data_IF_619818247827
#
_entry.id   IF_619818247827
#
_cell.length_a   1.000
_cell.length_b   1.000
_cell.length_c   1.000
_cell.angle_alpha   90.00
_cell.angle_beta   90.00
_cell.angle_gamma   90.00
#
_symmetry.space_group_name_H-M   'P 1'
#
loop_
_entity.id
_entity.type
_entity.pdbx_description
1 polymer ?
#
# COMPACT_ATOMS: atom_id res chain seq x y z
N UNK A 1 2.92 -12.45 6.28
CA UNK A 1 2.01 -12.35 5.18
C UNK A 1 1.89 -13.31 4.77
N UNK A 2 3.18 -14.66 3.93
CA UNK A 2 2.75 -15.12 3.48
C UNK A 2 2.22 -16.90 3.95
N UNK A 3 2.37 -16.47 5.47
CA UNK A 3 1.62 -17.36 6.22
C UNK A 3 0.09 -17.84 6.45
N UNK A 4 -0.22 -16.28 5.97
CA UNK A 4 -1.79 -15.48 5.88
C UNK A 4 -2.11 -16.16 4.82
N UNK A 5 -1.62 -15.79 3.92
CA UNK A 5 -1.95 -15.92 2.87
C UNK A 5 -2.49 -17.51 2.48
N UNK A 6 -1.67 -18.48 3.13
CA UNK A 6 -2.04 -19.88 2.83
C UNK A 6 -3.15 -20.48 3.60
N UNK A 7 -3.93 -19.56 4.17
CA UNK A 7 -5.39 -20.08 4.83
C UNK A 7 -6.41 -19.12 4.55
N UNK A 8 -5.83 -18.16 3.66
CA UNK A 8 -7.29 -17.05 2.99
C UNK A 8 -6.78 -16.81 1.59
N UNK A 9 -7.83 -16.67 1.15
CA UNK A 9 -8.31 -15.98 0.04
C UNK A 9 -7.89 -14.19 -0.42
N UNK A 10 -7.88 -13.54 0.33
CA UNK A 10 -8.04 -12.42 0.39
C UNK A 10 -7.23 -11.95 1.25
N UNK A 11 -5.64 -10.96 1.08
CA UNK A 11 -4.99 -10.22 2.22
C UNK A 11 -5.96 -8.89 2.25
N UNK A 12 -6.16 -8.40 3.55
CA UNK A 12 -6.62 -7.02 3.60
C UNK A 12 -4.98 -5.74 4.20
N UNK A 13 -5.50 -4.61 3.59
CA UNK A 13 -4.43 -3.25 4.51
C UNK A 13 -5.07 -2.73 4.71
N UNK A 14 -4.67 -2.22 6.01
CA UNK A 14 -4.99 -0.88 6.44
C UNK A 14 -3.69 0.59 6.53
N UNK A 15 -3.62 0.85 4.85
CA UNK A 15 -2.37 1.94 4.66
C UNK A 15 -3.15 3.37 5.45
N UNK A 16 -2.43 3.38 7.04
CA UNK A 16 -2.50 4.94 7.18
C UNK A 16 -1.41 4.60 7.60
N UNK A 17 -0.63 6.43 7.10
CA UNK A 17 0.50 6.73 6.93
C UNK A 17 1.01 7.02 8.48
N UNK A 18 0.23 7.79 9.25
CA UNK A 18 0.38 7.87 10.73
C UNK A 18 1.00 6.60 11.71
N UNK A 19 0.36 5.91 11.57
CA UNK A 19 0.48 4.71 11.89
C UNK A 19 1.50 3.74 11.54
N UNK A 20 1.74 4.08 10.65
CA UNK A 20 3.13 2.91 9.87
C UNK A 20 3.93 3.68 9.99
N UNK A 21 4.94 2.74 10.22
CA UNK A 21 6.81 3.09 10.54
C UNK A 21 7.40 3.46 8.88
N UNK A 22 8.35 4.21 9.22
CA UNK A 22 8.67 5.30 8.09
C UNK A 22 7.84 5.95 7.07
N UNK A 23 6.22 6.34 7.78
CA UNK A 23 5.73 7.31 6.89
C UNK A 23 5.35 8.56 7.73
N UNK A 24 4.53 8.21 8.94
CA UNK A 24 4.35 9.40 10.11
C UNK A 24 4.76 10.56 10.18
N UNK A 25 5.70 10.89 9.37
CA UNK A 25 6.44 11.57 10.49
C UNK A 25 6.71 12.92 8.54
N UNK A 26 5.82 12.57 7.86
CA UNK A 26 5.76 12.68 6.19
C UNK A 26 4.46 13.73 6.21
N UNK A 27 4.44 15.10 5.52
CA UNK A 27 3.48 15.50 5.08
C UNK A 27 2.20 14.84 4.31
N UNK A 28 1.34 15.04 4.58
CA UNK A 28 0.26 14.08 3.59
C UNK A 28 0.15 14.11 1.84
N UNK A 29 0.88 15.13 1.73
CA UNK A 29 1.05 15.60 0.16
C UNK A 29 2.20 15.53 -0.51
N UNK A 30 3.53 14.23 0.17
CA UNK A 30 4.34 13.73 -0.27
C UNK A 30 4.44 12.42 -1.11
N UNK A 31 5.24 12.68 -2.07
CA UNK A 31 5.41 11.53 -2.58
C UNK A 31 5.07 9.93 -1.80
N UNK A 32 6.01 10.10 -0.97
CA UNK A 32 5.63 8.46 0.53
C UNK A 32 4.04 8.21 0.68
N UNK A 33 3.37 9.45 1.17
CA UNK A 33 2.20 9.15 1.67
C UNK A 33 1.01 8.55 0.09
N UNK A 34 1.37 9.36 -0.93
CA UNK A 34 0.52 9.30 -2.50
C UNK A 34 0.79 7.82 -2.44
N UNK A 35 2.08 7.15 -2.40
CA UNK A 35 2.23 5.93 -2.82
C UNK A 35 1.58 4.64 -2.05
N UNK A 36 1.53 5.02 -0.51
CA UNK A 36 1.63 4.59 0.54
C UNK A 36 0.47 2.74 0.41
N UNK A 37 -0.62 3.23 0.24
CA UNK A 37 -1.58 2.10 -0.08
C UNK A 37 -1.50 1.40 -1.34
N UNK A 38 -0.70 1.71 -2.30
CA UNK A 38 -0.57 1.05 -3.59
C UNK A 38 0.98 0.35 -2.97
N UNK A 39 1.79 0.93 -1.84
CA UNK A 39 2.86 0.08 -2.02
C UNK A 39 2.68 -1.11 -0.87
N UNK A 40 2.19 -0.93 -0.30
CA UNK A 40 1.42 -1.93 1.05
C UNK A 40 0.80 -3.24 0.48
N UNK A 41 -0.08 -2.46 -0.30
CA UNK A 41 -1.26 -3.56 -1.09
C UNK A 41 -0.45 -4.41 -1.79
N UNK A 42 0.28 -3.99 -2.57
CA UNK A 42 1.39 -4.57 -3.26
C UNK A 42 2.27 -5.47 -2.48
N UNK A 43 2.89 -5.44 -1.42
CA UNK A 43 3.88 -5.83 -1.08
C UNK A 43 3.17 -7.50 -0.39
N UNK A 44 1.57 -7.31 -0.03
CA UNK A 44 0.68 -8.11 0.56
C UNK A 44 0.52 -8.79 -0.52
N UNK A 45 -0.15 -8.47 -1.65
CA UNK A 45 -0.69 -9.16 -2.62
C UNK A 45 0.81 -9.88 -3.33
N UNK A 46 1.98 -9.34 -4.14
CA UNK A 46 2.85 -10.04 -4.26
C UNK A 46 3.63 -11.30 -3.60
N UNK A 47 4.16 -10.97 -2.35
CA UNK A 47 3.97 -12.06 -1.63
C UNK A 47 3.46 -13.18 -0.77
N UNK A 48 2.38 -12.63 -0.70
CA UNK A 48 1.32 -13.42 -0.65
C UNK A 48 0.39 -14.58 -1.69
N UNK A 49 0.78 -14.09 -2.26
CA UNK A 49 0.54 -14.26 -4.15
C UNK A 49 -1.33 -14.96 -4.09
N UNK A 50 -1.80 -13.70 -3.83
CA UNK A 50 -2.79 -13.74 -3.46
C UNK A 50 -3.79 -12.26 -3.16
N UNK A 51 -5.22 -12.14 -4.22
CA UNK A 51 -5.46 -11.09 -4.08
C UNK A 51 -5.50 -10.11 -3.16
N UNK A 52 -5.06 -8.67 -3.25
CA UNK A 52 -4.86 -7.78 -1.90
C UNK A 52 -5.77 -6.67 -2.05
N UNK A 53 -6.36 -5.90 -1.09
CA UNK A 53 -6.90 -4.94 -1.19
C UNK A 53 -6.97 -3.99 0.03
N UNK A 54 -7.14 -2.80 0.13
CA UNK A 54 -7.42 -1.75 1.29
C UNK A 54 -8.71 -1.87 1.64
N UNK A 55 -8.63 -2.67 2.86
CA UNK A 55 -9.93 -2.85 3.74
C UNK A 55 -10.18 -1.48 4.63
N UNK A 56 -9.45 -0.81 4.89
CA UNK A 56 -9.24 0.70 5.58
C UNK A 56 -8.36 1.66 5.34
N UNK A 57 -9.01 2.85 5.16
CA UNK A 57 -8.00 3.74 5.02
C UNK A 57 -8.72 5.23 4.72
N UNK A 58 -8.28 5.86 5.46
CA UNK A 58 -8.96 7.40 5.51
C UNK A 58 -7.70 8.78 5.65
N UNK A 59 -7.96 9.63 6.73
CA UNK A 59 -7.36 10.48 6.59
C UNK A 59 -6.96 11.22 7.59
N UNK A 60 -7.81 10.52 8.82
CA UNK A 60 -7.63 10.90 10.49
C UNK A 60 -7.82 12.28 10.91
N UNK A 61 -8.90 12.58 10.14
CA UNK A 61 -10.16 13.94 10.98
C UNK A 61 -9.70 14.93 11.11
N UNK A 62 -10.38 15.89 11.24
CA UNK A 62 -9.92 17.03 11.69
C UNK A 62 -8.64 17.56 12.13
N UNK A 63 -7.96 16.43 13.28
CA UNK A 63 -6.93 16.89 14.01
C UNK A 63 -5.70 16.65 12.91
N UNK A 64 -5.28 16.40 12.19
CA UNK A 64 -4.18 15.94 10.88
C UNK A 64 -4.75 16.85 9.50
N UNK A 65 -5.93 16.61 8.94
CA UNK A 65 -6.13 17.41 8.09
C UNK A 65 -7.67 17.55 7.71
N UNK A 66 -7.60 18.65 7.00
CA UNK A 66 -8.63 19.59 6.61
C UNK A 66 -9.71 18.86 5.57
N UNK A 67 -10.78 18.86 5.61
CA UNK A 67 -11.81 18.22 4.53
C UNK A 67 -11.75 18.44 3.08
N UNK A 68 -10.88 19.64 3.10
CA UNK A 68 -10.44 19.68 1.52
C UNK A 68 -9.62 18.75 1.34
N UNK A 69 -8.26 18.37 2.28
CA UNK A 69 -7.21 17.98 1.81
C UNK A 69 -7.21 16.30 2.43
N UNK A 70 -8.37 15.60 2.83
CA UNK A 70 -8.58 14.34 2.69
C UNK A 70 -9.31 13.69 1.63
N UNK A 71 -10.11 15.11 1.07
CA UNK A 71 -10.77 14.60 -0.98
C UNK A 71 -9.42 14.79 -1.23
N UNK A 72 -8.19 15.47 -1.33
CA UNK A 72 -7.21 15.43 -2.04
C UNK A 72 -6.51 14.61 -1.76
N UNK A 73 -5.92 13.81 -0.78
CA UNK A 73 -5.68 12.69 -0.38
C UNK A 73 -6.21 11.25 -1.36
N UNK A 74 -7.67 11.31 -0.88
CA UNK A 74 -8.38 10.15 -1.34
C UNK A 74 -8.27 9.83 -2.77
N UNK A 75 -8.36 11.23 -3.75
CA UNK A 75 -7.90 11.02 -4.99
C UNK A 75 -6.70 10.33 -5.21
N UNK A 76 -5.94 11.06 -4.29
CA UNK A 76 -4.69 10.46 -5.31
C UNK A 76 -4.20 8.94 -5.18
N UNK A 77 -4.83 8.03 -3.65
CA UNK A 77 -4.55 7.51 -3.40
C UNK A 77 -5.68 6.06 -4.10
N UNK A 78 -6.79 6.97 -4.45
CA UNK A 78 -7.65 5.67 -5.43
C UNK A 78 -7.24 5.61 -7.09
N UNK A 79 -6.18 6.54 -7.32
CA UNK A 79 -5.92 6.25 -8.50
C UNK A 79 -4.48 5.56 -8.55
N UNK A 80 -3.63 6.11 -7.45
CA UNK A 80 -2.77 5.19 -7.11
C UNK A 80 -2.75 3.22 -7.00
N UNK A 81 -3.98 3.09 -6.58
CA UNK A 81 -4.46 2.17 -5.78
C UNK A 81 -4.78 1.14 -7.24
N UNK A 82 -5.57 2.05 -7.82
CA UNK A 82 -6.09 1.70 -9.17
C UNK A 82 -4.82 1.25 -10.36
N UNK A 83 -3.83 2.10 -10.19
CA UNK A 83 -2.68 1.72 -11.38
C UNK A 83 -2.03 0.56 -10.90
N UNK A 84 -2.27 0.20 -9.54
CA UNK A 84 -1.64 -0.78 -9.02
C UNK A 84 -2.40 -2.01 -8.61
N UNK A 85 -3.00 -2.21 -9.30
CA UNK A 85 -4.03 -3.37 -9.42
C UNK A 85 -4.60 -4.07 -7.84
N UNK A 86 -4.66 -2.86 -7.37
CA UNK A 86 -5.56 -3.10 -6.16
C UNK A 86 -6.91 -2.89 -6.24
N UNK A 87 -7.99 -3.66 -6.28
CA UNK A 87 -9.36 -3.92 -6.67
C UNK A 87 -10.29 -3.26 -5.89
N UNK A 88 -9.83 -3.36 -4.72
CA UNK A 88 -11.03 -2.97 -3.70
C UNK A 88 -10.32 -1.81 -2.71
N UNK A 89 -11.28 -0.37 -2.55
CA UNK A 89 -10.85 0.64 -1.27
C UNK A 89 -12.14 0.48 -0.44
N UNK A 90 -11.94 0.68 0.81
CA UNK A 90 -12.98 1.21 1.77
C UNK A 90 -12.27 2.28 2.23
N UNK A 91 -13.23 2.84 2.67
CA UNK A 91 -12.92 4.30 3.36
C UNK A 91 -13.82 4.35 4.71
N UNK A 92 -12.48 4.75 5.99
CA UNK A 92 -12.80 4.70 7.20
C UNK A 92 -13.73 5.69 7.68
N UNK A 93 -14.79 6.33 7.44
CA UNK A 93 -15.85 5.66 7.79
C UNK A 93 -17.00 5.79 7.07
N UNK A 94 -18.00 5.06 7.17
CA UNK A 94 -19.49 5.88 6.45
C UNK A 94 -19.42 6.67 6.94
N UNK A 95 -19.59 7.25 8.37
CA UNK A 95 -20.50 8.27 9.40
C UNK A 95 -19.34 8.97 10.22
N UNK A 96 -19.70 10.40 10.42
CA UNK A 96 -19.04 11.24 11.69
C UNK A 96 -19.74 10.47 12.90
N UNK A 97 -18.99 10.56 14.03
CA UNK A 97 -19.45 9.59 15.30
C UNK A 97 -19.19 10.31 16.01
N UNK A 98 -19.92 11.59 15.82
CA UNK A 98 -19.62 13.25 17.13
C UNK A 98 -20.32 13.19 17.84
N UNK A 99 -21.29 12.58 17.75
CA UNK A 99 -23.25 12.16 18.73
C UNK A 99 -22.23 10.74 19.70
N UNK A 100 -21.37 9.98 19.64
CA UNK A 100 -21.72 9.00 20.30
C UNK A 100 -21.07 9.52 21.87
N UNK A 101 -21.70 8.72 23.09
CA UNK A 101 -20.85 9.10 24.47
C UNK A 101 -20.13 7.96 24.77
N UNK A 102 -19.51 7.28 24.18
CA UNK A 102 -18.75 6.25 25.08
C UNK A 102 -17.51 6.44 24.34
N UNK A 103 -16.43 5.90 24.75
CA UNK A 103 -15.30 5.31 24.40
C UNK A 103 -15.33 4.83 22.77
N UNK A 104 -14.32 5.06 22.38
CA UNK A 104 -12.91 5.75 22.26
C UNK A 104 -13.64 7.88 21.68
N UNK A 105 -15.03 7.86 21.18
CA UNK A 105 -15.61 8.92 20.89
C UNK A 105 -16.21 10.11 21.68
N UNK A 106 -15.97 9.90 23.01
CA UNK A 106 -15.88 11.00 24.27
C UNK A 106 -14.64 11.93 24.18
N UNK A 107 -13.49 11.18 23.48
CA UNK A 107 -12.23 11.55 24.06
C UNK A 107 -11.19 12.03 23.25
N UNK A 108 -11.47 11.16 22.01
CA UNK A 108 -10.36 10.72 21.07
C UNK A 108 -10.71 11.42 19.98
N UNK A 109 -10.82 12.57 19.58
CA UNK A 109 -11.52 13.87 18.29
C UNK A 109 -10.89 13.37 17.34
N UNK A 110 -10.14 12.55 16.97
CA UNK A 110 -9.96 11.95 15.45
C UNK A 110 -10.78 10.74 15.23
N UNK A 111 -10.93 10.04 15.95
CA UNK A 111 -12.27 8.98 15.74
C UNK A 111 -13.76 9.59 15.66
N UNK A 112 -13.96 10.77 15.94
CA UNK A 112 -15.30 11.21 15.50
C UNK A 112 -15.29 11.91 14.45
N UNK A 113 -14.40 12.17 13.36
CA UNK A 113 -15.01 12.95 12.00
C UNK A 113 -14.57 12.28 11.18
N UNK A 114 -14.18 10.93 10.42
CA UNK A 114 -13.69 10.30 10.08
C UNK A 114 -14.70 9.73 8.69
N UNK A 115 -15.87 10.04 8.71
CA UNK A 115 -16.73 10.01 7.87
C UNK A 115 -16.93 10.34 6.70
N UNK A 116 -17.41 9.57 5.51
CA UNK A 116 -17.73 10.49 4.50
C UNK A 116 -18.65 11.07 4.52
N UNK A 117 -19.97 11.20 5.10
CA UNK A 117 -21.25 12.09 6.07
C UNK A 117 -20.87 12.69 7.33
N UNK A 118 -20.92 13.70 7.15
CA UNK A 118 -21.16 14.45 8.70
C UNK A 118 -22.48 13.57 9.46
N UNK A 119 -22.54 13.91 10.23
CA UNK A 119 -23.74 13.49 11.65
C UNK A 119 -24.85 13.85 10.99
N UNK A 120 -25.32 14.97 10.42
CA UNK A 120 -26.79 15.66 9.87
C UNK A 120 -26.02 14.68 8.03
N UNK A 121 -26.01 13.52 7.88
CA UNK A 121 -25.42 12.99 6.94
C UNK A 121 -25.72 14.19 5.50
N UNK A 122 -25.25 15.45 5.72
CA UNK A 122 -24.65 15.88 4.35
C UNK A 122 -23.37 15.08 4.23
N UNK A 123 -22.89 15.04 2.71
CA UNK A 123 -21.71 15.14 2.25
C UNK A 123 -20.82 15.69 2.60
N UNK A 124 -19.38 14.83 2.88
CA UNK A 124 -18.07 15.52 3.01
C UNK A 124 -17.71 15.62 1.26
N UNK A 125 -16.14 16.72 1.08
CA UNK A 125 -15.93 16.80 0.00
C UNK A 125 -14.77 15.29 -0.45
N UNK A 126 -15.11 14.35 0.42
CA UNK A 126 -14.44 12.97 0.36
C UNK A 126 -15.17 12.42 -0.20
N UNK A 127 -16.61 12.19 -0.04
CA UNK A 127 -17.75 11.45 -0.70
C UNK A 127 -17.55 11.38 -1.62
N UNK A 128 -17.63 13.20 -2.31
CA UNK A 128 -17.74 13.58 -3.64
C UNK A 128 -16.70 12.90 -4.42
N UNK A 129 -15.26 12.96 -4.25
CA UNK A 129 -14.47 12.67 -4.81
C UNK A 129 -14.45 11.11 -4.91
N UNK A 130 -15.16 10.07 -4.11
CA UNK A 130 -15.43 8.53 -4.06
C UNK A 130 -16.20 7.98 -5.44
N UNK A 131 -17.38 9.15 -5.20
CA UNK A 131 -18.46 9.41 -6.15
C UNK A 131 -17.66 9.43 -7.64
N UNK A 132 -17.09 10.57 -7.77
CA UNK A 132 -16.55 11.38 -8.74
C UNK A 132 -15.76 9.98 -9.87
N UNK A 133 -14.69 8.99 -8.70
CA UNK A 133 -13.55 8.17 -9.00
C UNK A 133 -14.27 6.85 -9.82
N UNK A 134 -15.72 6.60 -8.83
CA UNK A 134 -16.64 5.27 -9.02
C UNK A 134 -17.06 5.46 -10.40
N UNK A 135 -17.21 6.86 -10.89
CA UNK A 135 -17.86 6.86 -12.47
C UNK A 135 -17.05 7.21 -13.15
N UNK A 136 -15.83 7.19 -13.01
CA UNK A 136 -14.47 7.08 -14.24
C UNK A 136 -14.69 5.43 -13.83
N UNK A 137 -13.75 5.31 -13.28
CA UNK A 137 -13.05 4.08 -12.82
C UNK A 137 -14.06 2.99 -13.58
N UNK A 138 -15.89 2.75 -13.68
CA UNK A 138 -16.42 2.09 -14.14
C UNK A 138 -16.15 1.82 -15.83
N UNK A 139 -15.92 3.25 -16.27
CA UNK A 139 -15.93 3.18 -17.90
C UNK A 139 -14.29 3.25 -18.17
N UNK A 140 -13.38 3.07 -17.46
CA UNK A 140 -12.21 2.63 -17.93
C UNK A 140 -11.43 0.68 -17.25
N UNK A 141 -10.90 0.30 -18.18
CA UNK A 141 -10.73 -1.09 -18.26
C UNK A 141 -9.43 -0.98 -16.84
N UNK A 142 -9.55 -2.12 -16.31
CA UNK A 142 -8.18 -2.04 -15.37
C UNK A 142 -6.93 -2.21 -15.91
N UNK A 143 -6.07 -1.22 -15.76
CA UNK A 143 -4.78 -1.50 -16.74
C UNK A 143 -3.73 -2.42 -16.12
N UNK A 144 -3.36 -3.15 -16.66
CA UNK A 144 -2.09 -4.42 -16.31
C UNK A 144 -1.29 -3.43 -15.55
N UNK A 145 -1.16 -4.47 -14.47
CA UNK A 145 0.19 -4.18 -13.50
C UNK A 145 1.46 -4.36 -14.35
N UNK A 146 2.52 -3.06 -14.74
CA UNK A 146 3.47 -3.31 -15.41
C UNK A 146 4.54 -4.31 -14.07
N UNK A 147 5.43 -5.19 -14.39
CA UNK A 147 6.47 -5.80 -13.66
C UNK A 147 7.62 -5.52 -14.46
N UNK A 148 8.33 -4.62 -14.39
CA UNK A 148 9.90 -4.84 -14.58
C UNK A 148 10.83 -5.13 -14.03
N UNK A 149 10.76 -5.40 -12.41
CA UNK A 149 11.99 -5.80 -12.08
C UNK A 149 11.16 -6.67 -10.62
N UNK A 150 11.92 -7.88 -9.98
CA UNK A 150 11.46 -8.73 -8.95
C UNK A 150 12.38 -8.16 -7.64
N UNK A 151 11.68 -7.23 -6.69
CA UNK A 151 12.09 -6.95 -5.73
C UNK A 151 12.64 -8.27 -4.10
N UNK A 152 13.07 -8.38 -4.11
CA UNK A 152 13.42 -10.03 -2.82
C UNK A 152 13.72 -9.19 -1.46
N UNK A 153 12.86 -9.30 -0.93
CA UNK A 153 13.40 -9.33 1.07
C UNK A 153 13.20 -10.06 1.49
N UNK A 154 13.81 -10.55 2.41
CA UNK A 154 14.16 -11.03 3.82
C UNK A 154 13.08 -11.06 4.90
N UNK A 155 12.81 -12.02 5.45
CA UNK A 155 11.88 -12.14 6.69
C UNK A 155 12.88 -11.54 8.08
N UNK A 156 14.43 -11.70 7.40
CA UNK A 156 15.08 -11.37 8.46
C UNK A 156 15.72 -10.00 8.32
N UNK A 157 15.00 -9.22 7.80
CA UNK A 157 14.97 -7.29 7.65
C UNK A 157 13.87 -6.80 7.92
N UNK A 158 13.87 -5.43 8.26
CA UNK A 158 12.98 -4.58 8.05
C UNK A 158 11.88 -4.50 6.91
N UNK A 159 10.81 -5.87 6.69
CA UNK A 159 10.81 -6.02 5.40
C UNK A 159 9.54 -5.03 4.71
N UNK A 160 8.78 -4.33 5.81
CA UNK A 160 8.21 -2.91 5.79
C UNK A 160 9.10 -1.53 4.86
N UNK A 161 9.88 -1.35 5.55
CA UNK A 161 11.12 0.01 5.50
C UNK A 161 11.67 -0.22 4.14
N UNK A 162 12.27 -1.63 4.17
CA UNK A 162 13.10 -1.85 3.07
C UNK A 162 12.14 -2.00 1.27
N UNK A 163 10.87 -2.74 1.48
CA UNK A 163 10.15 -3.11 0.22
C UNK A 163 9.28 -1.69 0.32
N UNK A 164 8.99 -0.69 1.16
CA UNK A 164 8.26 0.70 0.97
C UNK A 164 9.67 1.62 0.04
N UNK A 165 10.54 1.48 0.84
CA UNK A 165 11.59 2.37 -0.06
C UNK A 165 11.82 2.00 -1.34
N UNK A 166 12.12 1.17 -1.81
CA UNK A 166 12.60 0.11 -2.50
C UNK A 166 11.72 0.50 -3.57
N UNK A 167 10.12 0.32 -3.39
CA UNK A 167 9.01 0.77 -4.15
C UNK A 167 8.91 2.15 -4.83
N UNK A 168 9.51 3.07 -3.58
CA UNK A 168 9.26 4.62 -3.95
C UNK A 168 10.26 5.07 -4.79
N UNK A 169 11.74 4.52 -4.55
CA UNK A 169 12.71 4.68 -5.26
C UNK A 169 13.10 4.31 -7.06
N UNK A 170 12.13 2.62 -6.84
CA UNK A 170 11.68 2.32 -8.30
C UNK A 170 10.66 3.18 -8.88
N UNK A 171 9.75 3.73 -8.01
CA UNK A 171 8.76 4.74 -9.31
C UNK A 171 9.73 5.71 -9.51
N UNK A 172 10.52 6.51 -8.61
CA UNK A 172 11.29 7.97 -9.08
C UNK A 172 12.31 7.79 -10.18
N UNK A 173 12.62 6.20 -10.08
CA UNK A 173 13.73 5.85 -11.26
C UNK A 173 12.35 5.50 -12.80
N UNK A 174 11.34 5.24 -12.72
CA UNK A 174 10.49 5.23 -13.70
C UNK A 174 10.06 3.31 -13.67
N UNK A 175 10.24 3.09 -12.95
CA UNK A 175 10.21 1.01 -12.78
C UNK A 175 8.89 1.09 -12.08
N UNK A 176 8.55 -0.20 -12.20
CA UNK A 176 7.62 -1.31 -11.24
C UNK A 176 8.08 -2.57 -10.46
N UNK A 177 8.28 -1.99 -9.87
CA UNK A 177 8.52 -3.84 -8.73
C UNK A 177 7.53 -4.98 -8.55
N UNK A 178 7.74 -5.99 -8.71
CA UNK A 178 7.01 -7.15 -7.63
C UNK A 178 7.86 -7.42 -6.71
N UNK A 179 7.24 -7.78 -5.51
CA UNK A 179 7.95 -8.33 -4.91
C UNK A 179 7.55 -10.18 -4.49
N UNK A 180 8.97 -10.12 -3.91
CA UNK A 180 9.39 -11.85 -2.71
C UNK A 180 9.84 -12.21 -1.96
N UNK A 181 9.37 -13.05 -1.22
CA UNK A 181 10.63 -13.35 0.08
C UNK A 181 11.45 -13.74 -0.76
N UNK A 182 12.46 -14.01 -0.38
CA UNK A 182 13.97 -14.70 -0.60
C UNK A 182 13.63 -16.23 -0.37
N UNK A 183 13.49 -16.79 0.53
CA UNK A 183 12.72 -18.35 0.43
C UNK A 183 11.74 -18.72 -0.13
N UNK A 184 11.00 -18.45 -0.98
CA UNK A 184 9.56 -18.14 -1.80
C UNK A 184 10.78 -18.73 -3.36
N UNK A 185 9.97 -19.55 -4.51
CA UNK A 185 10.80 -19.81 -5.57
C UNK A 185 10.90 -18.69 -6.32
N UNK A 186 12.22 -18.75 -6.73
CA UNK A 186 12.15 -17.70 -7.65
C UNK A 186 11.62 -17.08 -8.72
N UNK A 187 10.82 -15.71 -8.75
CA UNK A 187 10.23 -15.46 -9.91
C UNK A 187 10.93 -15.00 -10.99
N UNK A 188 10.59 -15.81 -12.21
CA UNK A 188 11.48 -15.01 -13.25
C UNK A 188 11.51 -13.99 -13.81
N UNK A 189 12.72 -13.22 -13.78
CA UNK A 189 12.91 -11.67 -14.43
C UNK A 189 13.76 -11.14 -15.16
N UNK A 190 13.95 -10.13 -16.12
CA UNK A 190 15.32 -9.60 -16.11
C UNK A 190 16.27 -8.79 -15.88
N UNK A 191 15.15 -8.51 -14.63
CA UNK A 191 15.89 -7.48 -13.45
C UNK A 191 15.64 -7.59 -11.81
N UNK A 192 16.48 -8.31 -11.32
CA UNK A 192 16.35 -8.13 -9.80
C UNK A 192 16.98 -7.39 -9.32
N UNK A 193 16.39 -6.81 -7.50
CA UNK A 193 16.62 -6.05 -6.93
C UNK A 193 16.91 -6.87 -5.87
N UNK A 194 18.17 -6.41 -5.00
CA UNK A 194 18.35 -7.23 -3.32
C UNK A 194 18.36 -6.14 -2.76
N UNK A 195 17.73 -5.27 -2.39
CA UNK A 195 18.11 -4.53 -1.27
C UNK A 195 18.48 -4.52 -0.11
N UNK A 196 19.04 -3.79 0.75
CA UNK A 196 19.80 -4.09 1.92
C UNK A 196 20.18 -5.03 2.57
N UNK A 197 20.70 -6.08 1.88
CA UNK A 197 21.64 -7.01 2.32
C UNK A 197 23.21 -6.83 3.87
N UNK A 198 22.58 -6.92 4.74
CA UNK A 198 23.13 -6.19 6.24
C UNK A 198 23.90 -7.49 7.11
N UNK A 199 23.73 -9.06 5.88
CA UNK A 199 24.20 -9.88 6.75
C UNK A 199 24.21 -11.37 6.14
N UNK A 200 24.54 -12.41 7.11
CA UNK A 200 24.76 -13.62 6.24
C UNK A 200 23.63 -14.21 6.28
N UNK A 201 22.34 -13.72 7.17
CA UNK A 201 21.04 -14.44 7.89
C UNK A 201 19.92 -13.96 6.47
N UNK A 202 20.42 -12.74 6.11
CA UNK A 202 19.04 -12.14 4.65
C UNK A 202 18.94 -12.79 3.61
N UNK A 203 19.95 -14.02 3.03
CA UNK A 203 20.04 -14.43 2.35
C UNK A 203 20.36 -16.11 2.06
N UNK A 204 19.84 -17.02 2.02
CA UNK A 204 20.81 -18.39 1.76
C UNK A 204 21.37 -18.36 0.58
N UNK A 205 22.27 -19.41 0.93
CA UNK A 205 23.40 -19.89 -0.52
C UNK A 205 22.85 -20.05 -1.31
N UNK A 206 21.82 -20.58 -1.32
CA UNK A 206 20.86 -21.68 -2.47
C UNK A 206 20.46 -20.17 -3.53
N UNK A 207 19.69 -19.48 -2.75
CA UNK A 207 19.33 -18.47 -3.28
C UNK A 207 20.03 -17.25 -3.83
N UNK A 208 21.35 -16.83 -3.32
CA UNK A 208 22.21 -16.29 -3.64
C UNK A 208 22.86 -16.80 -5.04
N UNK A 209 22.96 -17.96 -5.31
CA UNK A 209 23.64 -18.77 -6.25
C UNK A 209 22.54 -18.89 -7.42
N UNK A 210 21.25 -18.97 -7.10
CA UNK A 210 20.15 -18.83 -8.24
C UNK A 210 20.23 -17.78 -9.11
N UNK A 211 20.56 -16.60 -8.05
CA UNK A 211 20.59 -14.66 -8.59
C UNK A 211 22.26 -14.88 -9.69
N UNK A 212 22.55 -15.69 -9.42
CA UNK A 212 24.20 -15.55 -10.02
C UNK A 212 24.07 -16.21 -11.17
N UNK A 213 23.07 -17.50 -11.20
CA UNK A 213 22.61 -18.16 -12.37
C UNK A 213 21.75 -17.23 -13.74
N UNK A 214 21.10 -16.40 -13.05
CA UNK A 214 20.13 -15.66 -13.17
C UNK A 214 20.72 -14.40 -14.42
N UNK A 215 21.88 -14.36 -13.33
CA UNK A 215 23.18 -12.94 -14.15
C UNK A 215 23.87 -13.46 -15.19
N UNK A 216 24.35 -14.83 -15.05
CA UNK A 216 25.22 -15.54 -16.19
C UNK A 216 24.48 -15.74 -17.70
N UNK A 217 22.63 -15.75 -16.90
CA UNK A 217 21.86 -15.96 -18.36
C UNK A 217 21.44 -14.36 -18.88
N UNK A 218 22.00 -13.81 -17.99
CA UNK A 218 21.55 -12.24 -18.80
C UNK A 218 21.07 -11.60 -18.30
N UNK A 219 20.36 -11.72 -17.07
CA UNK A 219 19.39 -11.02 -16.16
C UNK A 219 21.11 -9.74 -15.66
N UNK A 220 19.95 -8.75 -14.84
CA UNK A 220 20.59 -7.80 -14.46
C UNK A 220 20.55 -7.94 -12.75
N UNK A 221 21.22 -7.80 -11.82
CA UNK A 221 20.84 -7.71 -10.23
C UNK A 221 21.86 -6.43 -9.53
#
# INVERSE_FOLDING_TARGET
>A
IADQAETTDILCTHPYPLFTPHCRIDPVNTMRNAFHAAAETRLYGDVGNVPAFVEEAGSLGPCLSSERVAADYLRNMLWNSYAHDCRGLLWWCGHDQTELPHTPYDWVGMERCLGLLRTDRSPKPVMEELGKFGRMAAKLPLPAFRRDAVCILSQHQDQWGVGYLSFLLAKQAGFDIEFQYADQPLKPSKFYLLPSVTGTWVISRHRWMELLHAVEEGAVL
#
